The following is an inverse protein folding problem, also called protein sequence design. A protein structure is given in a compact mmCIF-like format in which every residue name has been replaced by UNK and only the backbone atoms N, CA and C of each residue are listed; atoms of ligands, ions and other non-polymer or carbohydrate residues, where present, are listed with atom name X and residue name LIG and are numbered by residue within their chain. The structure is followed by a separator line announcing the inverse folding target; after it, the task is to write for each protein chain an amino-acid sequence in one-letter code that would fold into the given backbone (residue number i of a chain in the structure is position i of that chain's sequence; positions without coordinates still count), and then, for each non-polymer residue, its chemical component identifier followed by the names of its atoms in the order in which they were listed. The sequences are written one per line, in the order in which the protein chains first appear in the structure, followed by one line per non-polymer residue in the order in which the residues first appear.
data_IF_429423947764
#
_entry.id   IF_429423947764
#
_cell.length_a   1.000
_cell.length_b   1.000
_cell.length_c   1.000
_cell.angle_alpha   90.00
_cell.angle_beta   90.00
_cell.angle_gamma   90.00
#
_symmetry.space_group_name_H-M   'P 1'
#
loop_
_entity.id
_entity.type
_entity.pdbx_description
1 polymer ?
#
# COMPACT_ATOMS: atom_id res chain seq x y z
N UNK A 1 -3.23 -4.62 -24.70
CA UNK A 1 -1.94 -4.95 -24.93
C UNK A 1 -1.60 -6.26 -25.03
N UNK A 2 -0.65 -6.49 -24.12
CA UNK A 2 -0.48 -7.81 -23.64
C UNK A 2 -0.96 -9.18 -24.53
N UNK A 3 -2.71 -8.85 -24.67
CA UNK A 3 -3.45 -10.15 -24.86
C UNK A 3 -3.70 -9.65 -26.10
N UNK A 4 -3.62 -8.65 -26.97
CA UNK A 4 -4.33 -8.26 -27.94
C UNK A 4 -5.37 -7.23 -27.98
N UNK A 5 -6.30 -7.48 -26.66
CA UNK A 5 -7.93 -7.30 -26.59
C UNK A 5 -7.81 -5.59 -26.41
N UNK A 6 -6.93 -4.44 -26.35
CA UNK A 6 -7.14 -3.48 -26.40
C UNK A 6 -5.96 -2.71 -27.32
N UNK A 7 -6.11 -1.71 -28.10
CA UNK A 7 -5.36 -0.97 -28.72
C UNK A 7 -4.82 0.13 -28.23
N UNK A 8 -3.32 0.75 -28.33
CA UNK A 8 -2.81 1.67 -27.81
C UNK A 8 -3.61 3.34 -27.78
N UNK A 9 -4.46 3.31 -28.78
CA UNK A 9 -4.96 4.68 -28.98
C UNK A 9 -6.31 4.42 -27.46
N UNK A 10 -7.11 3.16 -27.35
CA UNK A 10 -7.97 3.01 -26.44
C UNK A 10 -7.22 3.12 -25.26
N UNK A 11 -6.32 2.87 -24.67
CA UNK A 11 -5.51 2.98 -23.87
C UNK A 11 -5.40 4.22 -23.29
N UNK A 12 -4.82 5.10 -24.28
CA UNK A 12 -4.63 6.64 -24.22
C UNK A 12 -5.60 6.92 -23.91
N UNK A 13 -6.84 7.04 -24.44
CA UNK A 13 -7.84 7.96 -24.34
C UNK A 13 -8.98 7.16 -23.22
N UNK A 14 -8.82 5.98 -22.47
CA UNK A 14 -9.26 5.35 -20.84
C UNK A 14 -8.00 6.42 -19.78
N UNK A 15 -6.83 6.17 -19.96
CA UNK A 15 -6.05 6.74 -19.08
C UNK A 15 -6.04 8.44 -19.13
N UNK A 16 -6.76 8.82 -19.68
CA UNK A 16 -6.57 10.85 -20.23
C UNK A 16 -8.01 10.51 -19.55
N UNK A 17 -9.03 10.23 -19.83
CA UNK A 17 -10.37 9.90 -19.02
C UNK A 17 -10.80 9.88 -17.62
N UNK A 18 -9.80 8.49 -17.07
CA UNK A 18 -8.84 8.50 -15.92
C UNK A 18 -8.77 9.41 -14.94
N UNK A 19 -7.80 9.74 -15.64
CA UNK A 19 -6.69 11.09 -14.98
C UNK A 19 -7.65 12.19 -14.68
N UNK A 20 -8.42 13.54 -15.88
CA UNK A 20 -9.42 13.98 -15.75
C UNK A 20 -10.48 13.99 -14.61
N UNK A 21 -11.01 12.71 -14.81
CA UNK A 21 -11.81 12.31 -13.63
C UNK A 21 -11.56 12.27 -12.12
N UNK A 22 -10.06 11.77 -11.90
CA UNK A 22 -9.34 11.64 -10.72
C UNK A 22 -9.08 13.35 -10.33
N UNK A 23 -8.47 13.83 -11.20
CA UNK A 23 -8.06 15.26 -11.14
C UNK A 23 -9.18 16.14 -10.13
N UNK A 24 -10.77 15.71 -11.12
CA UNK A 24 -11.72 16.90 -10.52
C UNK A 24 -12.07 16.20 -9.43
N UNK A 25 -12.53 15.05 -9.14
CA UNK A 25 -12.64 14.58 -7.74
C UNK A 25 -12.12 15.01 -7.10
N UNK A 26 -10.54 14.67 -6.97
CA UNK A 26 -9.80 15.48 -6.13
C UNK A 26 -9.93 16.69 -5.63
N UNK A 27 -10.04 17.43 -6.74
CA UNK A 27 -9.94 19.07 -6.58
C UNK A 27 -11.31 19.28 -6.06
N UNK A 28 -12.61 18.38 -6.41
CA UNK A 28 -13.73 18.49 -5.77
C UNK A 28 -13.84 18.62 -3.86
N UNK A 29 -13.10 17.04 -3.89
CA UNK A 29 -12.57 17.49 -2.41
C UNK A 29 -11.96 18.07 -1.56
N UNK A 30 -10.79 18.17 -2.28
CA UNK A 30 -10.32 19.16 -1.22
C UNK A 30 -10.76 20.44 -1.43
N UNK A 31 -11.71 21.34 -2.28
CA UNK A 31 -12.13 22.18 -2.11
C UNK A 31 -13.43 22.19 -1.11
N UNK A 32 -14.26 21.06 -1.00
CA UNK A 32 -15.31 20.65 0.53
C UNK A 32 -14.41 20.58 1.71
N UNK A 33 -13.38 19.98 1.97
CA UNK A 33 -12.72 19.51 2.65
C UNK A 33 -11.99 20.68 3.45
N UNK A 34 -11.42 21.45 2.36
CA UNK A 34 -10.75 22.33 2.91
C UNK A 34 -10.84 23.54 4.13
N UNK A 35 -10.75 23.92 5.03
CA UNK A 35 -11.35 24.98 5.57
C UNK A 35 -10.52 26.56 5.59
N UNK A 36 -8.73 26.16 5.47
CA UNK A 36 -8.17 27.10 5.40
C UNK A 36 -7.10 27.15 4.04
N UNK A 37 -6.84 28.00 3.18
CA UNK A 37 -6.03 28.34 2.05
C UNK A 37 -4.78 27.68 2.30
N UNK A 38 -3.97 27.50 3.58
CA UNK A 38 -2.94 26.90 3.85
C UNK A 38 -2.97 24.74 3.64
N UNK A 39 -4.29 24.95 4.15
CA UNK A 39 -5.15 23.37 4.12
C UNK A 39 -5.15 23.01 2.37
N UNK A 40 -5.46 23.49 1.51
CA UNK A 40 -6.54 23.65 0.13
C UNK A 40 -4.85 23.45 -0.75
N UNK A 41 -3.80 24.61 -0.20
CA UNK A 41 -2.41 24.99 -1.31
C UNK A 41 -1.86 23.42 -0.42
N UNK A 42 -1.59 22.96 0.25
CA UNK A 42 -0.95 21.91 1.46
C UNK A 42 -1.12 20.57 0.37
N UNK A 43 -2.76 20.27 0.24
CA UNK A 43 -3.26 19.05 -0.15
C UNK A 43 -2.84 19.36 -2.24
N UNK A 44 -3.11 20.78 -2.52
CA UNK A 44 -2.43 21.07 -3.75
C UNK A 44 -1.07 20.19 -3.99
N UNK A 45 0.09 20.80 -3.36
CA UNK A 45 1.16 20.38 -3.55
C UNK A 45 1.67 18.47 -3.03
N UNK A 46 0.58 18.21 -2.29
CA UNK A 46 0.73 16.80 -1.93
C UNK A 46 0.34 16.00 -2.97
N UNK A 47 -0.65 16.23 -3.73
CA UNK A 47 -1.72 15.73 -4.68
C UNK A 47 -0.28 15.85 -6.07
N UNK A 48 -0.26 16.57 -6.07
CA UNK A 48 1.19 17.22 -7.55
C UNK A 48 2.01 16.20 -6.80
N UNK A 49 2.73 16.24 -5.58
CA UNK A 49 4.13 15.49 -5.61
C UNK A 49 3.80 14.00 -5.68
N UNK A 50 2.15 13.30 -5.89
CA UNK A 50 1.88 12.10 -5.71
C UNK A 50 2.18 11.73 -6.98
N UNK A 51 1.49 12.57 -8.06
CA UNK A 51 1.12 12.66 -9.61
C UNK A 51 2.45 12.38 -10.17
N UNK A 52 3.42 13.42 -9.68
CA UNK A 52 5.01 13.34 -10.18
C UNK A 52 5.29 12.28 -9.43
N UNK A 53 5.16 11.42 -8.11
CA UNK A 53 5.69 10.53 -7.65
C UNK A 53 5.44 9.17 -8.73
N UNK A 54 4.03 9.00 -8.70
CA UNK A 54 3.68 7.99 -9.79
C UNK A 54 4.15 8.00 -11.24
N UNK A 55 4.53 9.13 -12.30
CA UNK A 55 4.79 9.00 -13.10
C UNK A 55 6.52 8.57 -13.53
N UNK A 56 7.24 9.21 -12.48
CA UNK A 56 8.63 8.57 -11.96
C UNK A 56 8.87 7.41 -11.44
N UNK A 57 7.82 6.86 -11.04
CA UNK A 57 8.09 5.35 -11.08
C UNK A 57 8.19 4.48 -11.78
N UNK A 58 7.82 4.42 -13.16
CA UNK A 58 7.86 3.93 -14.10
C UNK A 58 8.19 4.58 -15.39
N UNK A 59 8.07 6.07 -15.49
CA UNK A 59 8.61 6.81 -16.35
C UNK A 59 10.17 7.40 -16.07
N UNK A 60 11.00 7.80 -17.20
CA UNK A 60 12.16 8.60 -16.99
C UNK A 60 13.37 7.45 -17.59
N UNK A 61 14.90 8.26 -17.18
CA UNK A 61 15.86 7.58 -17.72
C UNK A 61 16.47 6.70 -16.76
N UNK A 62 16.09 6.91 -14.85
CA UNK A 62 16.13 5.98 -13.92
C UNK A 62 14.80 5.82 -13.39
N UNK A 63 13.97 5.25 -13.58
CA UNK A 63 12.31 5.38 -12.86
C UNK A 63 12.87 4.41 -11.08
N UNK A 64 12.25 5.37 -10.53
CA UNK A 64 12.43 5.15 -8.66
C UNK A 64 12.40 3.63 -8.07
N UNK A 65 11.43 3.10 -9.06
CA UNK A 65 10.54 1.56 -8.90
C UNK A 65 12.16 0.69 -9.22
N UNK A 66 12.70 1.14 -10.17
CA UNK A 66 13.56 0.22 -10.72
C UNK A 66 14.93 0.20 -10.11
N UNK A 67 15.17 1.45 -9.34
CA UNK A 67 15.88 0.98 -8.25
C UNK A 67 16.09 1.22 -6.85
N UNK A 68 14.86 0.23 -6.52
CA UNK A 68 14.66 -0.04 -5.35
C UNK A 68 14.08 0.79 -4.16
N UNK A 69 13.25 1.74 -4.87
CA UNK A 69 13.09 3.22 -3.81
C UNK A 69 10.99 2.21 -3.72
N UNK A 70 11.14 1.59 -4.86
CA UNK A 70 9.44 1.16 -5.26
C UNK A 70 8.62 0.84 -3.65
N UNK A 71 9.26 -0.11 -2.75
CA UNK A 71 8.94 -0.01 -1.09
C UNK A 71 8.41 1.04 -0.24
N UNK A 72 9.33 1.62 -0.29
CA UNK A 72 9.73 3.17 0.48
C UNK A 72 8.54 4.21 -0.19
N UNK A 73 8.16 4.09 -1.35
CA UNK A 73 7.38 5.16 -1.65
C UNK A 73 5.92 4.16 -1.74
N UNK A 74 5.56 2.91 -1.55
CA UNK A 74 4.56 2.28 -0.98
C UNK A 74 4.31 2.88 0.02
N UNK A 75 5.12 2.72 0.90
CA UNK A 75 4.57 2.71 2.42
C UNK A 75 4.31 4.43 2.26
N UNK A 76 4.53 5.04 1.73
CA UNK A 76 4.58 6.94 1.86
C UNK A 76 3.37 6.94 1.52
N UNK A 77 2.81 6.87 0.11
CA UNK A 77 1.51 7.14 -0.47
C UNK A 77 0.49 5.91 -0.33
N UNK A 78 0.63 4.86 0.25
CA UNK A 78 -0.29 3.73 0.53
C UNK A 78 -0.54 3.80 1.50
N UNK A 79 0.26 4.47 3.02
CA UNK A 79 0.28 4.22 4.20
C UNK A 79 -0.04 5.42 4.88
N UNK A 80 1.52 6.10 5.06
CA UNK A 80 1.33 7.62 5.60
C UNK A 80 0.31 8.47 4.91
N UNK A 81 0.55 8.69 3.69
CA UNK A 81 -0.09 10.01 3.01
C UNK A 81 -1.57 9.55 2.89
N UNK A 82 -2.19 8.72 2.52
CA UNK A 82 -3.48 8.18 2.36
C UNK A 82 -4.28 8.21 3.68
N UNK A 83 -3.39 7.45 4.35
CA UNK A 83 -4.39 7.27 6.19
C UNK A 83 -4.21 8.16 6.70
N UNK A 84 -3.19 9.17 6.62
CA UNK A 84 -3.36 10.01 7.49
C UNK A 84 -3.71 11.72 7.05
N UNK A 85 -3.67 11.18 5.42
CA UNK A 85 -4.08 12.50 5.21
C UNK A 85 -5.78 12.79 4.64
N UNK A 86 -6.17 10.90 4.79
CA UNK A 86 -7.58 11.16 4.48
C UNK A 86 -7.90 11.48 6.31
N UNK A 87 -7.32 11.24 6.96
CA UNK A 87 -7.92 11.23 8.53
C UNK A 87 -7.67 13.11 9.13
N UNK A 88 -6.95 13.42 8.37
CA UNK A 88 -6.48 15.18 8.28
C UNK A 88 -7.90 16.18 7.32
N UNK A 89 -8.05 15.45 6.34
CA UNK A 89 -8.79 15.70 5.92
C UNK A 89 -10.71 15.95 6.31
N UNK A 90 -10.47 15.00 7.00
CA UNK A 90 -12.23 14.77 7.98
C UNK A 90 -12.07 16.05 9.77
N UNK A 91 -11.04 15.59 9.83
CA UNK A 91 -11.01 15.72 11.49
C UNK A 91 -10.32 17.01 11.36
N UNK A 92 -9.37 17.75 10.68
CA UNK A 92 -8.77 18.52 10.79
C UNK A 92 -7.50 18.69 12.13
N UNK A 93 -7.01 17.71 12.24
CA UNK A 93 -6.14 17.31 13.12
C UNK A 93 -5.39 16.38 12.69
N UNK A 94 -3.70 16.28 13.47
CA UNK A 94 -2.77 15.49 13.52
C UNK A 94 -2.37 14.76 14.61
N UNK A 95 -2.95 13.41 14.49
CA UNK A 95 -2.94 12.22 15.91
C UNK A 95 -1.69 11.86 15.89
N UNK A 96 -0.37 11.43 16.15
CA UNK A 96 0.75 10.70 16.48
C UNK A 96 0.80 9.34 16.24
N UNK A 97 -0.70 8.95 16.96
CA UNK A 97 -0.76 7.23 17.24
C UNK A 97 -0.94 7.00 15.61
N UNK A 98 -1.52 7.62 14.80
CA UNK A 98 -2.31 7.25 13.46
C UNK A 98 -1.19 7.29 12.57
N UNK A 99 0.21 6.78 12.59
CA UNK A 99 1.46 6.65 12.57
C UNK A 99 1.26 4.66 12.19
N UNK A 100 0.33 3.88 12.95
CA UNK A 100 0.52 2.99 13.42
C UNK A 100 -0.27 2.72 12.68
N UNK A 101 -1.53 2.65 12.58
CA UNK A 101 -2.33 2.07 11.37
C UNK A 101 -2.31 2.76 9.63
N UNK A 102 -1.22 3.85 9.77
CA UNK A 102 -1.32 4.20 8.34
C UNK A 102 0.33 3.27 7.79
N UNK A 103 1.07 3.24 8.74
CA UNK A 103 2.22 2.04 8.95
C UNK A 103 2.23 0.51 8.51
N UNK A 104 0.87 -0.03 9.05
CA UNK A 104 0.22 -1.31 8.68
C UNK A 104 -0.11 -0.89 7.34
N UNK A 105 -0.79 -0.51 7.14
CA UNK A 105 -2.08 -0.67 5.61
C UNK A 105 -0.57 -0.32 4.76
N UNK A 106 0.72 0.63 4.81
CA UNK A 106 1.88 0.79 3.81
C UNK A 106 2.82 -0.88 3.84
N UNK A 107 2.76 -1.24 5.10
CA UNK A 107 3.67 -2.65 5.17
C UNK A 107 2.75 -3.62 4.14
N UNK A 108 1.06 -3.66 4.37
CA UNK A 108 0.51 -4.53 3.82
C UNK A 108 0.50 -4.52 2.12
N UNK A 109 0.54 -3.19 1.50
CA UNK A 109 0.72 -2.45 0.39
C UNK A 109 2.36 -3.07 -0.48
N UNK A 110 3.44 -2.90 0.53
CA UNK A 110 4.46 -2.95 0.02
C UNK A 110 4.48 -4.18 0.38
N UNK A 111 3.80 -5.85 1.19
CA UNK A 111 3.46 -6.89 1.05
C UNK A 111 3.41 -7.35 -0.06
N UNK A 112 2.46 -7.12 -0.80
CA UNK A 112 1.76 -7.26 -2.13
C UNK A 112 2.48 -6.84 -3.48
N UNK A 113 4.03 -5.22 -3.05
CA UNK A 113 4.90 -5.23 -4.47
C UNK A 113 5.81 -6.06 -4.11
N UNK A 114 6.24 -6.71 -3.12
CA UNK A 114 7.19 -7.08 -2.73
C UNK A 114 6.99 -8.88 -3.35
N UNK A 115 5.97 -9.50 -3.22
CA UNK A 115 5.41 -10.29 -4.24
C UNK A 115 5.44 -10.35 -5.42
N UNK A 116 5.09 -9.18 -5.91
CA UNK A 116 4.98 -8.92 -7.53
C UNK A 116 6.22 -9.21 -7.72
N UNK A 117 7.48 -8.68 -7.33
CA UNK A 117 8.89 -8.28 -7.47
C UNK A 117 9.90 -9.55 -7.47
N UNK A 118 9.15 -10.56 -6.27
CA UNK A 118 9.58 -11.84 -6.22
C UNK A 118 9.19 -12.51 -7.22
N UNK A 119 7.60 -12.74 -8.05
CA UNK A 119 7.79 -13.42 -8.94
C UNK A 119 8.24 -13.16 -10.02
N UNK A 120 8.85 -11.83 -10.21
CA UNK A 120 9.47 -11.89 -11.70
C UNK A 120 10.52 -11.08 -11.82
N UNK A 121 11.82 -11.60 -10.44
CA UNK A 121 12.80 -11.57 -9.65
C UNK A 121 13.87 -11.98 -11.48
N UNK A 122 13.68 -12.99 -11.73
CA UNK A 122 14.70 -13.44 -12.68
C UNK A 122 14.48 -12.39 -13.90
N UNK A 123 12.82 -12.26 -14.56
CA UNK A 123 12.92 -11.01 -15.22
C UNK A 123 13.43 -9.70 -14.91
N UNK A 124 13.34 -9.47 -13.76
CA UNK A 124 13.46 -7.29 -13.37
C UNK A 124 15.17 -8.14 -13.48
N UNK A 125 15.75 -9.01 -12.84
CA UNK A 125 17.27 -9.04 -13.18
C UNK A 125 17.85 -8.74 -14.50
N UNK A 126 17.44 -9.37 -15.10
CA UNK A 126 17.42 -10.11 -16.89
C UNK A 126 17.29 -9.05 -17.51
N UNK A 127 16.56 -7.57 -17.16
CA UNK A 127 15.99 -6.61 -17.66
C UNK A 127 16.54 -5.22 -16.97
N UNK A 128 17.72 -5.61 -16.20
CA UNK A 128 18.45 -4.41 -15.42
C UNK A 128 17.48 -3.60 -14.62
N UNK A 129 16.36 -3.95 -14.03
CA UNK A 129 15.46 -3.62 -12.71
C UNK A 129 15.98 -4.39 -11.82
N UNK A 130 16.80 -3.34 -10.93
CA UNK A 130 17.71 -3.03 -9.53
C UNK A 130 16.35 -3.41 -8.79
N UNK A 131 15.52 -3.69 -8.27
CA UNK A 131 14.24 -3.75 -7.37
C UNK A 131 14.95 -3.91 -5.74
N UNK A 132 14.42 -3.76 -4.97
CA UNK A 132 14.70 -4.19 -3.51
C UNK A 132 15.20 -5.72 -3.34
N UNK A 133 13.95 -6.15 -3.99
CA UNK A 133 13.81 -8.09 -4.42
C UNK A 133 15.09 -8.82 -4.79
N UNK A 134 15.63 -7.72 -5.73
CA UNK A 134 16.87 -8.00 -6.81
C UNK A 134 18.08 -7.94 -6.04
N UNK A 135 17.72 -6.74 -5.07
CA UNK A 135 19.17 -6.58 -3.90
C UNK A 135 19.15 -7.13 -3.17
N UNK A 136 18.08 -7.47 -2.67
CA UNK A 136 18.01 -7.95 -0.86
C UNK A 136 18.51 -9.61 -1.45
N UNK A 137 18.36 -10.11 -2.57
CA UNK A 137 18.15 -11.77 -3.01
C UNK A 137 17.13 -12.58 -2.50
N UNK A 138 16.86 -13.49 -3.49
CA UNK A 138 15.64 -14.21 -3.41
C UNK A 138 15.10 -14.42 -1.82
N UNK A 139 16.45 -15.30 -0.99
CA UNK A 139 16.17 -15.67 0.53
C UNK A 139 15.84 -14.41 1.34
N UNK A 140 16.77 -13.40 1.29
CA UNK A 140 16.03 -12.24 1.81
C UNK A 140 14.94 -11.41 1.96
N UNK A 141 14.40 -11.35 0.23
CA UNK A 141 13.42 -10.54 -0.38
C UNK A 141 11.97 -11.69 0.69
N UNK A 142 11.89 -12.66 0.68
CA UNK A 142 11.58 -13.66 0.93
C UNK A 142 11.04 -13.72 2.82
N UNK A 143 12.38 -13.27 3.59
CA UNK A 143 12.11 -12.81 5.08
C UNK A 143 11.91 -11.45 5.22
N UNK A 144 11.94 -10.82 4.58
CA UNK A 144 11.72 -9.07 4.46
C UNK A 144 9.82 -9.50 4.45
N UNK A 145 9.44 -10.53 3.25
CA UNK A 145 8.07 -10.55 3.18
C UNK A 145 7.38 -11.17 4.39
N UNK A 146 8.11 -11.86 5.17
CA UNK A 146 7.60 -12.12 6.45
C UNK A 146 7.29 -10.86 7.67
N UNK A 147 8.42 -10.25 7.04
CA UNK A 147 8.76 -9.10 8.12
C UNK A 147 7.67 -7.94 7.82
N UNK A 148 7.16 -7.69 6.74
CA UNK A 148 6.23 -6.91 6.31
C UNK A 148 4.71 -7.21 6.66
N UNK A 149 4.57 -8.54 6.62
CA UNK A 149 3.04 -9.13 7.06
C UNK A 149 3.19 -8.98 8.51
N UNK A 150 4.25 -9.85 9.45
CA UNK A 150 4.45 -9.60 11.33
C UNK A 150 4.27 -7.98 11.38
N UNK A 151 5.02 -6.82 10.77
CA UNK A 151 4.92 -5.96 11.08
C UNK A 151 3.63 -5.39 11.10
N UNK A 152 3.17 -5.20 10.09
CA UNK A 152 0.98 -4.85 10.07
C UNK A 152 0.31 -5.26 11.46
N UNK A 153 0.53 -6.12 11.35
CA UNK A 153 -0.02 -7.52 12.66
C UNK A 153 0.81 -6.24 14.15
N UNK A 154 1.75 -6.53 14.19
CA UNK A 154 2.37 -5.38 15.32
C UNK A 154 2.01 -4.30 15.58
N UNK A 155 2.14 -3.39 14.71
CA UNK A 155 1.65 -2.32 14.17
C UNK A 155 0.12 -1.26 14.57
N UNK A 156 -0.77 -2.62 14.19
CA UNK A 156 -2.37 -2.39 14.47
C UNK A 156 -2.56 -2.80 16.06
N UNK A 157 -1.79 -3.95 16.57
CA UNK A 157 -1.74 -4.64 17.56
C UNK A 157 -1.38 -3.54 18.94
N UNK A 158 -0.34 -2.83 18.59
CA UNK A 158 0.05 -1.14 19.31
C UNK A 158 -1.18 0.16 19.00
N UNK A 159 -1.58 0.18 18.02
CA UNK A 159 -2.47 1.34 17.75
C UNK A 159 -3.83 1.10 18.87
N UNK A 160 -4.23 -0.67 19.08
CA UNK A 160 -4.87 -0.87 19.61
C UNK A 160 -4.51 -0.75 21.30
N UNK A 161 -3.52 -1.05 21.80
CA UNK A 161 -3.02 -0.79 23.00
C UNK A 161 -2.55 0.30 23.67
N UNK A 162 -2.64 1.05 22.63
CA UNK A 162 -2.48 2.69 23.13
C UNK A 162 -3.39 3.45 23.51
N UNK A 163 -4.34 3.18 21.91
CA UNK A 163 -5.02 4.39 21.17
C UNK A 163 -6.76 3.63 21.81
N UNK A 164 -7.38 2.54 21.25
CA UNK A 164 -8.43 2.10 21.34
C UNK A 164 -8.67 1.29 22.62
N UNK A 165 -7.59 0.71 23.41
CA UNK A 165 -8.07 -0.14 24.56
C UNK A 165 -9.26 -0.93 24.75
N UNK A 166 -9.57 -1.54 23.33
CA UNK A 166 -10.85 -2.38 23.47
C UNK A 166 -10.74 -3.93 22.77
N UNK A 167 -11.57 -4.25 23.58
CA UNK A 167 -11.49 -6.02 22.81
C UNK A 167 -11.44 -5.98 21.14
N UNK A 168 -12.58 -4.94 20.53
CA UNK A 168 -12.96 -5.38 19.36
C UNK A 168 -12.02 -5.00 18.81
N UNK A 169 -10.93 -3.79 19.29
CA UNK A 169 -10.13 -3.82 18.12
C UNK A 169 -8.59 -4.66 17.83
N UNK A 170 -9.15 -6.07 18.52
CA UNK A 170 -8.46 -7.05 17.83
C UNK A 170 -8.76 -7.60 17.21
N UNK A 171 -10.05 -7.27 16.45
CA UNK A 171 -10.50 -8.16 15.12
C UNK A 171 -9.65 -8.47 14.50
N UNK A 172 -8.85 -7.83 13.96
CA UNK A 172 -7.79 -7.78 12.69
C UNK A 172 -7.05 -9.27 13.10
N UNK A 173 -6.50 -9.76 14.19
CA UNK A 173 -6.04 -11.17 14.38
C UNK A 173 -6.77 -12.36 13.79
N UNK A 174 -7.94 -12.14 13.58
CA UNK A 174 -8.55 -13.46 12.57
C UNK A 174 -8.24 -13.56 11.40
N UNK A 175 -7.63 -12.59 10.47
CA UNK A 175 -6.76 -12.51 9.39
C UNK A 175 -5.14 -13.28 9.62
N UNK A 176 -4.18 -12.99 10.81
CA UNK A 176 -3.80 -13.90 11.54
C UNK A 176 -2.63 -14.84 10.75
N UNK A 177 -3.72 -15.56 11.26
CA UNK A 177 -3.56 -17.34 10.48
C UNK A 177 -3.08 -17.27 8.79
N UNK A 178 -4.00 -16.70 8.42
CA UNK A 178 -4.06 -16.63 6.36
C UNK A 178 -2.04 -15.86 6.92
N UNK A 179 -2.29 -14.78 6.91
CA UNK A 179 -0.91 -13.97 6.93
C UNK A 179 0.48 -15.17 7.39
N UNK A 180 0.47 -15.99 8.65
CA UNK A 180 1.49 -16.46 8.69
C UNK A 180 1.04 -18.16 7.89
N UNK A 181 0.25 -18.54 6.98
CA UNK A 181 0.42 -19.33 6.63
C UNK A 181 0.81 -19.34 4.87
N UNK A 182 0.82 -17.79 4.68
CA UNK A 182 1.12 -17.13 3.28
C UNK A 182 2.61 -17.06 3.59
N UNK A 183 2.84 -16.21 4.77
CA UNK A 183 4.67 -15.93 4.84
C UNK A 183 5.38 -17.57 5.05
N UNK A 184 5.17 -18.57 5.58
CA UNK A 184 5.47 -19.79 5.73
C UNK A 184 5.32 -20.24 4.66
N UNK A 185 4.66 -20.23 3.73
CA UNK A 185 4.61 -20.63 1.91
C UNK A 185 5.54 -19.93 1.20
N UNK A 186 6.05 -18.68 1.26
CA UNK A 186 6.82 -17.67 0.62
C UNK A 186 8.03 -17.97 1.20
N UNK A 187 7.91 -18.66 2.36
CA UNK A 187 9.69 -18.65 2.92
C UNK A 187 9.76 -19.94 2.34
N UNK A 188 9.10 -20.78 1.94
CA UNK A 188 9.53 -22.89 1.83
C UNK A 188 9.15 -23.01 -0.06
N UNK A 189 8.79 -21.83 -0.37
CA UNK A 189 8.37 -22.16 -1.89
C UNK A 189 9.37 -21.75 -2.49
N UNK A 190 10.32 -22.08 -3.44
CA UNK A 190 11.39 -21.20 -4.05
C UNK A 190 11.22 -20.57 -5.27
N UNK A 191 10.16 -21.52 -5.86
CA UNK A 191 9.61 -21.37 -7.51
C UNK A 191 9.28 -19.96 -7.37
N UNK A 192 9.60 -19.15 -8.32
CA UNK A 192 9.60 -17.70 -8.65
C UNK A 192 7.82 -17.53 -9.47
N UNK A 193 7.78 -18.68 -9.67
CA UNK A 193 6.39 -18.84 -10.55
C UNK A 193 5.03 -19.09 -9.78
N UNK A 194 5.59 -19.82 -8.86
CA UNK A 194 4.35 -20.42 -7.53
C UNK A 194 4.22 -18.84 -6.74
N UNK A 195 4.65 -18.15 -6.87
CA UNK A 195 4.52 -16.23 -6.37
C UNK A 195 3.39 -15.67 -6.89
N UNK A 196 2.78 -16.43 -8.52
CA UNK A 196 2.06 -15.84 -9.00
C UNK A 196 0.59 -15.99 -8.15
N UNK A 197 -0.09 -17.51 -7.75
CA UNK A 197 -1.44 -16.93 -6.87
C UNK A 197 -0.88 -16.44 -5.95
N UNK A 198 -0.01 -16.39 -5.09
CA UNK A 198 0.38 -15.62 -3.86
C UNK A 198 0.04 -14.06 -3.89
N UNK A 199 0.61 -13.60 -5.03
CA UNK A 199 -0.06 -12.12 -5.27
C UNK A 199 -1.32 -11.97 -4.81
N UNK A 200 -2.54 -12.53 -5.43
CA UNK A 200 -4.12 -12.59 -5.19
C UNK A 200 -4.19 -12.69 -3.82
N UNK A 201 -3.53 -13.60 -3.00
CA UNK A 201 -3.79 -14.40 -1.54
C UNK A 201 -2.62 -12.82 -0.61
N UNK A 202 -2.28 -12.59 -1.11
CA UNK A 202 -1.72 -11.05 -0.46
C UNK A 202 -2.65 -9.75 -0.41
N UNK A 203 -3.23 -9.60 -1.44
CA UNK A 203 -4.10 -8.64 -1.63
C UNK A 203 -5.43 -8.75 -1.00
N UNK A 204 -5.86 -10.24 -1.61
CA UNK A 204 -7.38 -10.95 -0.05
C UNK A 204 -6.39 -10.91 1.49
N UNK A 205 -5.76 -11.41 1.80
CA UNK A 205 -5.38 -10.57 3.12
C UNK A 205 -4.91 -9.75 4.02
N UNK A 206 -4.18 -8.52 2.82
CA UNK A 206 -4.26 -7.21 2.88
C UNK A 206 -5.69 -6.65 3.20
N UNK A 207 -6.85 -7.05 2.39
CA UNK A 207 -7.76 -6.45 2.21
C UNK A 207 -8.78 -6.80 3.68
N UNK A 208 -8.81 -7.86 3.54
CA UNK A 208 -9.23 -8.81 4.87
C UNK A 208 -8.68 -8.29 6.52
N UNK A 209 -7.69 -7.83 6.19
CA UNK A 209 -7.15 -7.37 7.56
C UNK A 209 -7.73 -5.94 7.56
N UNK A 210 -7.39 -5.23 6.76
CA UNK A 210 -7.76 -3.93 6.47
C UNK A 210 -9.57 -3.82 7.05
N UNK A 211 -10.42 -4.29 6.56
CA UNK A 211 -11.90 -4.43 6.84
C UNK A 211 -12.41 -5.09 8.32
N UNK A 212 -11.72 -6.25 8.77
CA UNK A 212 -11.75 -6.40 9.93
C UNK A 212 -10.84 -5.46 10.90
N UNK A 213 -9.58 -4.88 10.87
CA UNK A 213 -9.95 -3.67 11.62
C UNK A 213 -10.41 -2.30 11.23
N UNK A 214 -10.93 -1.80 10.22
CA UNK A 214 -11.71 -1.00 10.70
C UNK A 214 -13.44 -1.32 11.10
N UNK A 215 -13.67 -2.61 10.86
CA UNK A 215 -14.69 -3.48 11.76
C UNK A 215 -14.69 -3.11 13.15
N UNK A 216 -13.36 -3.55 13.67
CA UNK A 216 -12.79 -3.52 15.26
C UNK A 216 -12.65 -1.95 15.89
N UNK A 217 -12.52 -1.16 14.80
CA UNK A 217 -12.97 0.21 15.41
C UNK A 217 -13.95 0.74 15.41
N UNK A 218 -15.06 0.60 14.58
CA UNK A 218 -16.49 1.05 14.34
C UNK A 218 -17.17 -0.10 16.06
N UNK A 219 -16.44 -1.06 16.28
CA UNK A 219 -17.67 -1.73 16.99
C UNK A 219 -16.72 -1.21 18.87
N UNK A 220 -15.68 -0.56 18.83
CA UNK A 220 -15.27 -0.14 19.57
C UNK A 220 -15.46 1.01 20.29
N UNK A 221 -16.27 1.82 19.58
CA UNK A 221 -16.73 3.16 19.63
C UNK A 221 -17.81 3.02 19.95
N UNK A 222 -18.55 1.89 19.64
CA UNK A 222 -20.15 1.81 19.69
C UNK A 222 -20.50 1.03 21.11
N UNK A 223 -19.49 0.35 21.55
CA UNK A 223 -19.46 -0.63 22.83
C UNK A 223 -18.95 0.17 24.19
N UNK A 224 -18.12 1.50 23.89
CA UNK A 224 -17.83 2.00 24.80
C UNK A 224 -18.90 3.33 25.06
#
# INVERSE_FOLDING_TARGET
MQKGVITQQEMKRALIITVVLICLSGLALVAVACHTLADFVGFLILGGLSIIAAITYTVGNRPYGYIGLGDISVLVFFGWLSVMGSWYLQAHTLIPALILPATACGLLATAVLNINNLRDINSDRENGKNTLVVRLGEVNARRYHACLLMGSLVCLALFNLFSLHSLWGWLFLLAAPLLVKQARYVMREMDPVAMRPMLERTVKGALLTNLLFVLGIFLSQWAA
#
